data_IF_720325826336
#
_entry.id   IF_720325826336
#
_cell.length_a   1.000
_cell.length_b   1.000
_cell.length_c   1.000
_cell.angle_alpha   90.00
_cell.angle_beta   90.00
_cell.angle_gamma   90.00
#
_symmetry.space_group_name_H-M   'P 1'
#
loop_
_entity.id
_entity.type
_entity.pdbx_description
1 polymer ?
#
# COMPACT_ATOMS: atom_id res chain seq x y z
N UNK A 1 -18.42 -11.02 7.35
CA UNK A 1 -17.80 -10.55 8.52
C UNK A 1 -17.41 -8.82 8.19
N UNK A 2 -18.43 -8.12 9.62
CA UNK A 2 -17.37 -6.53 9.96
C UNK A 2 -16.62 -7.24 10.49
N UNK A 3 -15.14 -6.29 10.04
CA UNK A 3 -14.24 -6.53 10.55
C UNK A 3 -13.91 -5.01 11.83
N UNK A 4 -13.87 -5.00 13.24
CA UNK A 4 -13.12 -3.56 13.75
C UNK A 4 -11.91 -3.58 14.22
N UNK A 5 -11.40 -2.54 14.00
CA UNK A 5 -10.18 -1.80 14.17
C UNK A 5 -10.26 -0.86 15.18
N UNK A 6 -8.90 -1.12 16.37
CA UNK A 6 -9.16 0.15 17.09
C UNK A 6 -7.91 0.68 17.37
N UNK A 7 -7.87 2.25 17.03
CA UNK A 7 -6.58 2.65 17.44
C UNK A 7 -6.23 3.56 18.58
N UNK A 8 -5.14 2.93 19.40
CA UNK A 8 -4.91 3.67 20.44
C UNK A 8 -3.60 4.52 20.31
N UNK A 9 -4.36 5.69 20.46
CA UNK A 9 -3.39 7.21 20.47
C UNK A 9 -1.99 7.12 21.57
N UNK A 10 -0.84 7.36 21.09
CA UNK A 10 0.17 8.00 22.36
C UNK A 10 0.45 9.48 22.24
N UNK A 11 1.14 10.16 23.49
CA UNK A 11 0.99 11.40 23.70
C UNK A 11 2.79 11.30 23.58
N UNK A 12 3.80 10.77 23.37
CA UNK A 12 5.17 11.07 23.20
C UNK A 12 5.79 9.65 22.34
N UNK A 13 6.95 9.78 21.67
CA UNK A 13 7.42 8.86 20.94
C UNK A 13 6.72 8.77 19.76
N UNK A 14 6.27 9.56 18.39
CA UNK A 14 5.68 9.65 17.31
C UNK A 14 6.76 10.91 16.61
N UNK A 15 6.49 10.51 15.48
CA UNK A 15 6.74 11.51 14.39
C UNK A 15 5.96 12.13 13.62
N UNK A 16 5.69 13.57 13.68
CA UNK A 16 4.81 14.22 12.52
C UNK A 16 5.09 13.80 11.55
N UNK A 17 4.70 13.50 10.00
CA UNK A 17 4.84 13.47 8.74
C UNK A 17 4.16 13.42 7.65
N UNK A 18 3.97 14.08 6.37
CA UNK A 18 2.67 13.87 5.47
C UNK A 18 2.68 12.41 5.40
N UNK A 19 1.58 12.23 4.95
CA UNK A 19 0.54 10.89 4.67
C UNK A 19 0.76 10.36 2.99
N UNK A 20 1.13 10.97 2.19
CA UNK A 20 1.64 11.58 1.09
C UNK A 20 2.40 9.85 0.63
N UNK A 21 3.17 9.65 1.32
CA UNK A 21 3.58 8.34 0.92
C UNK A 21 3.40 7.34 1.22
N UNK A 22 2.44 7.49 2.47
CA UNK A 22 1.40 6.41 2.56
C UNK A 22 -0.01 6.19 2.42
N UNK A 23 -0.27 6.75 0.97
CA UNK A 23 -1.28 6.46 0.39
C UNK A 23 -0.59 6.69 -0.82
N UNK A 24 0.39 6.61 -1.30
CA UNK A 24 0.84 6.42 -2.40
C UNK A 24 0.76 5.02 -3.17
N UNK A 25 -0.12 4.81 -4.01
CA UNK A 25 -0.61 3.16 -4.75
C UNK A 25 0.94 2.63 -5.55
N UNK A 26 1.37 3.70 -5.58
CA UNK A 26 2.78 3.04 -6.73
C UNK A 26 3.72 2.67 -5.76
N UNK A 27 4.19 2.91 -4.55
CA UNK A 27 5.31 2.41 -4.02
C UNK A 27 4.63 1.48 -2.99
N UNK A 28 5.69 0.32 -2.87
CA UNK A 28 5.45 -0.83 -2.37
C UNK A 28 5.32 -0.71 -0.66
N UNK A 29 5.03 -1.19 -0.20
CA UNK A 29 4.92 -1.13 1.60
C UNK A 29 6.12 -1.15 1.97
N UNK A 30 7.21 -2.09 1.72
CA UNK A 30 8.64 -1.77 1.89
C UNK A 30 9.46 -0.72 1.84
N UNK A 31 8.73 -0.05 0.29
CA UNK A 31 9.60 1.39 0.12
C UNK A 31 8.44 2.48 1.32
N UNK A 32 7.55 2.41 1.20
CA UNK A 32 6.75 3.52 2.35
C UNK A 32 7.22 3.30 3.86
N UNK A 33 7.32 1.92 4.50
CA UNK A 33 7.91 1.69 5.67
C UNK A 33 9.20 2.17 5.89
N UNK A 34 10.00 2.15 4.50
CA UNK A 34 11.52 2.67 4.75
C UNK A 34 11.56 4.29 4.84
N UNK A 35 10.79 4.86 4.15
CA UNK A 35 10.66 6.39 3.94
C UNK A 35 10.29 6.61 5.36
N UNK A 36 9.24 6.05 5.88
CA UNK A 36 8.53 6.22 7.34
C UNK A 36 9.45 6.34 8.42
N UNK A 37 10.27 5.23 8.16
CA UNK A 37 11.55 5.14 9.72
C UNK A 37 12.66 6.05 9.18
N UNK A 38 13.68 6.50 8.16
CA UNK A 38 13.85 7.24 7.76
C UNK A 38 13.46 9.01 7.75
N UNK A 39 12.55 8.97 7.89
CA UNK A 39 11.87 10.57 8.04
C UNK A 39 11.80 10.51 9.74
N UNK A 40 11.70 9.45 10.50
CA UNK A 40 11.86 8.94 12.34
C UNK A 40 12.90 9.39 12.61
N UNK A 41 13.81 8.76 12.07
CA UNK A 41 15.35 9.21 12.60
C UNK A 41 15.52 10.69 12.96
N UNK A 42 17.01 10.78 13.95
CA UNK A 42 17.09 12.70 14.37
C UNK A 42 17.96 12.53 12.78
N UNK A 43 17.73 13.70 12.78
CA UNK A 43 18.61 15.17 12.13
C UNK A 43 19.82 15.20 11.80
N UNK A 44 20.72 14.75 12.91
CA UNK A 44 22.19 14.22 12.53
C UNK A 44 22.46 12.95 12.38
N UNK A 45 21.72 12.09 12.02
CA UNK A 45 21.87 10.58 11.72
C UNK A 45 21.95 10.65 10.32
N UNK A 46 23.68 9.97 10.30
CA UNK A 46 24.67 9.77 8.90
C UNK A 46 23.95 8.52 7.95
N UNK A 47 23.54 8.80 7.09
CA UNK A 47 22.65 7.49 6.30
C UNK A 47 23.19 7.26 5.41
N UNK A 48 23.66 5.29 5.53
CA UNK A 48 24.45 4.53 4.72
C UNK A 48 23.45 3.42 4.78
N UNK A 49 23.73 2.55 3.58
CA UNK A 49 22.76 1.24 3.39
C UNK A 49 23.08 0.41 4.74
N UNK A 50 24.43 0.55 5.24
CA UNK A 50 24.63 -0.52 5.92
C UNK A 50 23.74 0.38 7.39
N UNK A 51 24.49 1.33 7.71
CA UNK A 51 23.67 2.08 9.09
C UNK A 51 22.39 1.66 8.87
N UNK A 52 21.27 1.81 7.47
CA UNK A 52 19.95 1.25 7.85
C UNK A 52 19.50 0.05 8.06
N UNK A 53 20.84 -0.87 7.41
CA UNK A 53 20.25 -2.47 7.64
C UNK A 53 20.81 -2.47 9.08
N UNK A 54 21.65 -2.13 9.88
CA UNK A 54 21.51 -2.48 11.32
C UNK A 54 20.79 -2.09 11.82
N UNK A 55 19.30 -1.21 11.27
CA UNK A 55 18.30 -0.88 12.04
C UNK A 55 16.94 -1.08 11.77
N UNK A 56 16.91 -1.85 10.51
CA UNK A 56 15.54 -2.68 10.43
C UNK A 56 15.61 -4.67 10.53
N UNK A 57 14.73 -4.85 10.20
CA UNK A 57 15.28 -6.62 10.07
C UNK A 57 15.48 -7.08 8.38
N UNK A 58 15.34 -6.57 7.73
CA UNK A 58 15.51 -6.94 6.21
C UNK A 58 16.99 -6.98 6.47
N UNK A 59 17.25 -7.22 5.15
CA UNK A 59 18.69 -7.77 4.79
C UNK A 59 18.87 -6.72 3.32
N UNK A 60 20.27 -6.72 3.38
CA UNK A 60 20.83 -4.90 2.69
C UNK A 60 20.29 -5.22 1.26
N UNK A 61 20.09 -5.96 0.87
CA UNK A 61 19.34 -6.39 -0.77
C UNK A 61 18.12 -5.92 -0.64
N UNK A 62 17.01 -5.69 0.34
CA UNK A 62 16.19 -5.53 0.12
C UNK A 62 15.56 -4.03 0.20
N UNK A 63 16.38 -3.22 1.45
CA UNK A 63 16.98 -1.46 1.73
C UNK A 63 17.57 -1.51 0.19
N UNK A 64 18.46 -1.91 -0.29
CA UNK A 64 19.00 -1.53 -1.77
C UNK A 64 17.51 -1.27 -2.36
N UNK A 65 16.69 -2.34 -2.53
CA UNK A 65 15.92 -2.27 -3.40
C UNK A 65 14.46 -1.24 -3.34
N UNK A 66 14.29 -0.88 -1.89
CA UNK A 66 13.57 -0.23 -1.14
C UNK A 66 13.83 1.88 -1.77
N UNK A 67 15.25 1.57 -1.02
CA UNK A 67 15.72 3.27 -1.91
C UNK A 67 15.95 3.57 -3.25
N UNK A 68 16.31 2.10 -4.27
CA UNK A 68 16.20 2.54 -5.79
C UNK A 68 14.55 2.86 -5.76
N UNK A 69 13.45 2.08 -5.22
CA UNK A 69 11.98 2.81 -5.87
C UNK A 69 11.54 3.97 -5.38
N UNK A 70 12.23 4.00 -3.99
CA UNK A 70 11.93 5.80 -3.22
C UNK A 70 12.65 6.77 -4.53
N UNK A 71 13.87 6.53 -4.91
CA UNK A 71 14.43 7.23 -6.14
C UNK A 71 13.51 7.45 -7.65
N UNK A 72 13.23 5.96 -7.72
CA UNK A 72 12.51 6.43 -8.65
C UNK A 72 11.02 6.80 -8.93
N UNK A 73 10.15 6.63 -8.02
CA UNK A 73 9.07 7.62 -7.38
C UNK A 73 9.22 9.42 -7.07
N UNK A 74 11.05 9.69 -7.38
CA UNK A 74 11.07 10.65 -6.66
C UNK A 74 10.70 11.15 -5.19
N UNK A 75 10.93 10.43 -3.87
CA UNK A 75 11.03 10.26 -2.98
C UNK A 75 12.26 10.51 -2.23
N UNK A 76 13.14 9.71 -2.93
CA UNK A 76 14.98 10.28 -3.13
C UNK A 76 15.18 10.84 -4.02
N UNK A 77 16.67 11.53 -3.40
CA UNK A 77 17.01 12.24 -4.58
C UNK A 77 19.03 11.73 -3.92
N UNK A 78 19.50 11.39 -4.93
CA UNK A 78 21.34 10.91 -4.41
C UNK A 78 22.08 11.75 -5.31
N UNK A 79 22.80 12.93 -4.66
CA UNK A 79 23.64 13.83 -5.51
C UNK A 79 25.24 13.06 -4.79
N UNK A 80 26.10 13.34 -5.79
CA UNK A 80 27.51 12.95 -5.56
C UNK A 80 27.97 14.04 -5.11
N UNK A 81 28.76 14.23 -3.79
CA UNK A 81 29.74 15.67 -3.37
C UNK A 81 30.83 14.75 -3.83
N UNK A 82 31.38 16.04 -4.60
CA UNK A 82 32.87 16.20 -5.20
C UNK A 82 33.74 16.96 -4.47
N UNK A 83 34.98 17.31 -3.89
CA UNK A 83 35.97 18.12 -3.76
C UNK A 83 36.24 19.13 -5.21
N UNK A 84 36.52 20.58 -4.97
CA UNK A 84 36.90 21.16 -5.45
C UNK A 84 37.33 20.47 -6.77
N UNK A 85 38.81 19.95 -6.30
CA UNK A 85 39.80 19.26 -7.26
C UNK A 85 38.82 17.99 -8.39
N UNK A 86 37.22 17.99 -8.18
CA UNK A 86 36.55 16.93 -8.72
C UNK A 86 36.52 15.56 -8.57
N UNK A 87 37.56 15.05 -6.76
CA UNK A 87 37.44 13.77 -6.51
C UNK A 87 36.20 13.47 -5.81
N UNK A 88 36.01 12.16 -6.05
CA UNK A 88 34.21 11.92 -5.29
C UNK A 88 35.12 11.46 -3.58
N UNK A 89 34.28 12.37 -2.76
CA UNK A 89 33.96 12.41 -1.66
C UNK A 89 32.74 11.95 -0.98
N UNK A 90 31.01 11.62 -1.48
CA UNK A 90 30.33 10.91 -0.73
C UNK A 90 29.54 11.16 -1.92
N UNK A 91 28.07 10.43 -1.01
CA UNK A 91 26.62 11.04 -1.49
C UNK A 91 25.72 11.71 -0.50
N UNK A 92 24.80 11.95 -0.86
CA UNK A 92 24.07 13.06 -0.20
C UNK A 92 22.88 12.13 -0.65
N UNK A 93 22.16 12.06 0.56
CA UNK A 93 20.76 11.65 0.43
C UNK A 93 19.76 12.61 0.74
N UNK A 94 19.17 12.85 0.20
CA UNK A 94 17.82 13.80 0.28
C UNK A 94 16.74 12.98 0.28
N UNK A 95 15.98 13.47 1.69
CA UNK A 95 14.83 12.18 1.51
C UNK A 95 13.42 13.07 1.40
N UNK A 96 12.23 13.15 0.43
CA UNK A 96 11.33 13.72 0.26
C UNK A 96 10.39 13.25 0.76
N UNK A 97 8.88 14.12 1.22
CA UNK A 97 7.34 13.86 1.80
C UNK A 97 6.57 13.78 0.90
N UNK A 98 7.19 13.89 -0.03
CA UNK A 98 6.43 14.33 -1.80
C UNK A 98 6.88 14.18 -2.70
N UNK A 99 7.09 13.79 -3.98
CA UNK A 99 6.99 14.13 -5.34
C UNK A 99 7.64 15.08 -5.68
N UNK A 100 8.39 16.24 -6.19
CA UNK A 100 8.46 17.57 -6.57
C UNK A 100 8.61 18.64 -5.50
N UNK A 101 9.24 18.20 -4.09
CA UNK A 101 9.06 18.83 -2.63
C UNK A 101 10.08 19.86 -3.57
N UNK A 102 11.62 19.52 -3.76
CA UNK A 102 12.48 20.00 -4.06
C UNK A 102 12.44 21.63 -5.55
N UNK A 103 11.24 21.32 -6.31
CA UNK A 103 10.41 22.69 -6.60
C UNK A 103 9.91 23.20 -6.10
N UNK A 104 8.94 22.87 -5.83
CA UNK A 104 7.82 23.77 -4.48
C UNK A 104 8.91 24.76 -4.04
N UNK A 105 9.59 24.18 -2.84
CA UNK A 105 10.85 24.93 -2.31
C UNK A 105 11.44 25.95 -3.08
N UNK A 106 11.79 26.09 -4.20
CA UNK A 106 11.88 26.69 -5.23
C UNK A 106 11.12 27.92 -5.74
N UNK A 107 9.84 27.51 -5.40
CA UNK A 107 8.50 28.24 -5.53
C UNK A 107 7.13 28.24 -5.17
N UNK A 108 7.52 29.09 -4.19
CA UNK A 108 6.67 29.09 -2.74
C UNK A 108 5.21 29.50 -2.85
N UNK A 109 5.36 29.88 -4.22
CA UNK A 109 3.53 29.76 -4.76
C UNK A 109 3.02 28.97 -5.63
N UNK A 110 4.06 27.90 -5.60
CA UNK A 110 3.47 26.69 -6.58
C UNK A 110 2.79 25.47 -5.53
N UNK A 111 3.43 25.20 -4.15
CA UNK A 111 3.07 24.40 -3.25
C UNK A 111 1.77 23.97 -3.35
N UNK A 112 0.67 25.15 -2.69
CA UNK A 112 -0.37 24.57 -2.12
C UNK A 112 -1.18 24.04 -3.12
N UNK A 113 -0.58 24.45 -5.03
CA UNK A 113 -1.37 23.68 -5.74
C UNK A 113 -1.19 22.41 -6.26
N UNK A 114 0.06 22.20 -6.19
CA UNK A 114 0.81 20.97 -6.45
C UNK A 114 0.16 19.91 -5.43
N UNK A 115 0.39 20.32 -3.89
CA UNK A 115 -0.28 19.44 -2.71
C UNK A 115 -1.90 18.86 -2.88
N UNK A 116 -2.53 20.18 -3.30
CA UNK A 116 -4.25 19.94 -3.60
C UNK A 116 -4.31 19.33 -5.09
N UNK A 117 -3.32 19.32 -5.90
CA UNK A 117 -3.06 18.26 -7.29
C UNK A 117 -3.43 17.05 -6.97
N UNK A 118 -1.86 16.84 -6.24
CA UNK A 118 -1.96 15.24 -5.97
C UNK A 118 -2.47 14.56 -5.09
N UNK A 119 -3.30 15.23 -3.83
CA UNK A 119 -4.37 14.55 -3.41
C UNK A 119 -5.79 14.05 -3.80
N UNK A 120 -6.10 15.08 -4.99
CA UNK A 120 -7.43 15.13 -5.78
C UNK A 120 -6.93 13.66 -6.35
N UNK A 121 -5.83 13.69 -7.56
CA UNK A 121 -5.28 12.07 -8.04
C UNK A 121 -5.55 11.11 -7.07
N UNK A 122 -5.15 10.86 -5.87
CA UNK A 122 -4.75 9.83 -5.13
C UNK A 122 -6.35 9.79 -4.52
N UNK A 123 -7.27 10.13 -4.15
CA UNK A 123 -8.13 10.31 -3.97
C UNK A 123 -9.65 9.62 -4.94
N UNK A 124 -8.76 10.23 -6.56
CA UNK A 124 -9.36 9.55 -7.89
C UNK A 124 -9.04 8.10 -8.11
N UNK A 125 -7.72 8.05 -7.56
CA UNK A 125 -7.63 6.31 -7.86
C UNK A 125 -7.51 5.76 -6.89
N UNK A 126 -7.63 6.10 -5.26
CA UNK A 126 -8.56 5.32 -4.68
C UNK A 126 -10.23 4.97 -5.00
N UNK A 127 -10.68 6.02 -5.21
CA UNK A 127 -12.19 5.64 -5.39
C UNK A 127 -12.52 4.64 -6.73
N UNK A 128 -11.51 4.58 -8.13
CA UNK A 128 -11.53 3.84 -8.66
C UNK A 128 -11.00 2.40 -8.59
N UNK A 129 -10.11 2.19 -7.30
CA UNK A 129 -9.59 0.92 -6.62
C UNK A 129 -10.91 -0.06 -5.89
N UNK A 130 -11.39 0.66 -5.05
CA UNK A 130 -12.69 0.70 -4.37
C UNK A 130 -14.02 0.24 -4.78
N UNK A 131 -13.99 0.99 -5.79
CA UNK A 131 -15.37 0.62 -7.09
C UNK A 131 -14.68 -0.93 -8.14
N UNK A 132 -13.94 -1.33 -8.36
CA UNK A 132 -13.17 -2.29 -9.02
C UNK A 132 -13.48 -3.63 -7.93
N UNK A 133 -12.72 -3.46 -6.63
CA UNK A 133 -13.06 -4.14 -5.84
C UNK A 133 -14.41 -4.53 -5.36
N UNK A 134 -15.14 -3.49 -4.95
CA UNK A 134 -16.47 -3.97 -5.05
C UNK A 134 -17.36 -5.02 -6.28
N UNK A 135 -17.38 -4.12 -7.77
CA UNK A 135 -17.98 -5.46 -8.91
C UNK A 135 -17.38 -6.82 -8.75
N UNK A 136 -16.09 -6.67 -8.33
CA UNK A 136 -15.22 -8.08 -8.22
C UNK A 136 -16.05 -8.85 -6.94
N UNK A 137 -16.18 -8.53 -6.02
CA UNK A 137 -16.78 -8.84 -5.00
C UNK A 137 -18.19 -8.92 -5.16
N UNK A 138 -18.98 -8.43 -5.58
CA UNK A 138 -20.53 -8.59 -5.68
C UNK A 138 -20.75 -9.60 -7.24
N UNK A 139 -20.07 -9.79 -8.63
CA UNK A 139 -19.70 -10.30 -9.33
C UNK A 139 -19.56 -11.84 -8.11
N UNK A 140 -18.78 -12.33 -7.22
CA UNK A 140 -18.12 -13.07 -7.09
C UNK A 140 -19.36 -14.12 -5.93
N UNK A 141 -20.16 -13.03 -5.63
CA UNK A 141 -20.97 -13.72 -4.71
C UNK A 141 -22.44 -14.07 -5.68
N UNK A 142 -22.90 -13.26 -6.39
CA UNK A 142 -23.87 -13.81 -7.52
C UNK A 142 -23.74 -14.40 -8.08
N UNK A 143 -22.44 -15.02 -8.74
CA UNK A 143 -21.88 -16.79 -8.96
C UNK A 143 -22.24 -17.69 -7.80
N UNK A 144 -21.84 -17.58 -6.59
CA UNK A 144 -21.48 -18.74 -5.58
C UNK A 144 -23.68 -18.73 -5.23
N UNK A 145 -24.44 -17.66 -5.10
CA UNK A 145 -25.78 -18.00 -5.06
C UNK A 145 -26.45 -18.25 -6.52
N UNK A 146 -26.53 -18.46 -7.34
CA UNK A 146 -26.56 -19.67 -8.70
C UNK A 146 -25.69 -20.73 -8.33
N UNK A 147 -24.69 -21.15 -7.79
CA UNK A 147 -24.39 -22.43 -7.18
C UNK A 147 -25.21 -23.41 -6.40
N UNK A 148 -25.73 -22.61 -5.67
CA UNK A 148 -26.58 -22.40 -4.11
C UNK A 148 -27.75 -23.14 -4.92
N UNK A 149 -28.51 -22.48 -5.60
CA UNK A 149 -29.40 -22.65 -6.50
C UNK A 149 -29.59 -23.54 -7.12
N UNK A 150 -28.34 -24.00 -7.89
CA UNK A 150 -28.34 -25.45 -8.69
C UNK A 150 -27.89 -26.77 -8.05
N UNK A 151 -27.44 -26.44 -7.17
CA UNK A 151 -27.36 -27.77 -5.95
C UNK A 151 -28.91 -27.92 -4.93
N UNK A 152 -29.19 -26.96 -4.46
CA UNK A 152 -30.56 -27.05 -4.14
C UNK A 152 -31.83 -27.79 -4.71
N UNK A 153 -31.85 -27.52 -6.39
CA UNK A 153 -32.84 -28.35 -7.26
C UNK A 153 -32.70 -29.41 -7.43
N UNK A 154 -31.15 -29.82 -7.58
CA UNK A 154 -30.66 -31.25 -7.52
C UNK A 154 -31.38 -31.92 -6.66
N UNK A 155 -31.35 -31.51 -5.19
CA UNK A 155 -31.25 -32.25 -4.00
C UNK A 155 -32.66 -32.71 -4.29
N UNK A 156 -33.48 -31.73 -4.37
CA UNK A 156 -35.24 -31.60 -4.04
C UNK A 156 -35.54 -32.70 -4.82
N UNK A 157 -35.27 -32.92 -6.41
CA UNK A 157 -35.58 -34.06 -7.74
C UNK A 157 -34.96 -35.21 -6.77
N UNK A 158 -33.94 -35.51 -6.44
CA UNK A 158 -33.72 -36.57 -5.45
C UNK A 158 -34.57 -37.23 -4.82
N UNK A 159 -35.21 -36.22 -3.12
CA UNK A 159 -36.23 -36.47 -2.66
C UNK A 159 -37.83 -37.00 -3.31
N UNK A 160 -37.95 -36.38 -4.58
CA UNK A 160 -39.42 -37.04 -4.56
C UNK A 160 -39.13 -38.22 -5.37
N UNK A 161 -38.05 -38.34 -6.12
CA UNK A 161 -37.99 -40.24 -6.87
C UNK A 161 -38.02 -41.23 -5.56
N UNK A 162 -37.37 -41.04 -4.46
CA UNK A 162 -37.08 -42.19 -3.28
C UNK A 162 -38.49 -42.12 -2.26
N UNK A 163 -40.00 -41.37 -2.70
CA UNK A 163 -41.03 -41.08 -2.00
C UNK A 163 -41.61 -41.91 -2.71
N UNK A 164 -41.59 -41.74 -4.16
CA UNK A 164 -42.60 -42.44 -5.21
C UNK A 164 -41.86 -44.13 -4.87
N UNK A 165 -40.93 -44.78 -4.34
CA UNK A 165 -40.59 -45.81 -4.23
C UNK A 165 -41.32 -46.73 -3.49
N UNK A 166 -41.39 -46.18 -2.33
CA UNK A 166 -41.94 -46.37 -0.76
C UNK A 166 -43.57 -46.75 -0.44
N UNK A 167 -44.18 -46.29 -1.65
CA UNK A 167 -45.53 -46.00 -1.48
C UNK A 167 -46.05 -47.59 -2.37
N UNK A 168 -45.20 -47.97 -3.05
CA UNK A 168 -45.75 -49.23 -4.15
C UNK A 168 -45.13 -50.56 -3.62
N UNK A 169 -44.29 -50.13 -2.69
CA UNK A 169 -44.05 -51.66 -1.46
C UNK A 169 -45.23 -52.08 -0.13
N UNK A 170 -46.61 -51.65 0.09
CA UNK A 170 -47.43 -51.44 1.09
C UNK A 170 -48.53 -52.00 0.58
N UNK A 171 -48.67 -52.33 -0.12
CA UNK A 171 -49.89 -53.15 -0.77
C UNK A 171 -49.79 -54.95 -1.13
N UNK A 172 -49.74 -55.58 0.01
CA UNK A 172 -50.46 -56.72 0.06
C UNK A 172 -50.92 -57.17 1.22
#
# INVERSE_FOLDING_TARGET
>A
MASYYQRVKRTSGYTIMSNYHLRDMNLSLKASGLLSLVLSLPEDWQYSVKGLTAIVKEGESAVKSALQELEQHGYLRRTEIRTESGKFQGLEYIFLEYPGQLEDLQNPNGQEQTIQNMQKKMAQKMQINTQKDWNNTYEASEKAAIIDINQSSVTSVSYTHLRAHETRSNLV
#
